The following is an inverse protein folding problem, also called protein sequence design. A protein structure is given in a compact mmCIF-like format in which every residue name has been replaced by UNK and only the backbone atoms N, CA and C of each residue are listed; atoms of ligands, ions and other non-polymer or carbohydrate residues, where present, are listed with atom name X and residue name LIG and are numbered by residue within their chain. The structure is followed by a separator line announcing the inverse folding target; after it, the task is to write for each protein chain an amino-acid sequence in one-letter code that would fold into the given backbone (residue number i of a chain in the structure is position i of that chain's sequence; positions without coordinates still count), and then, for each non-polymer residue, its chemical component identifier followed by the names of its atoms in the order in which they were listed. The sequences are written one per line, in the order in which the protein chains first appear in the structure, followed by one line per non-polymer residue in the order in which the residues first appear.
data_IF_715875091328
#
_entry.id   IF_715875091328
#
_cell.length_a   1.000
_cell.length_b   1.000
_cell.length_c   1.000
_cell.angle_alpha   90.00
_cell.angle_beta   90.00
_cell.angle_gamma   90.00
#
_symmetry.space_group_name_H-M   'P 1'
#
loop_
_entity.id
_entity.type
_entity.pdbx_description
1 polymer ?
#
# COMPACT_ATOMS: atom_id res chain seq x y z
N UNK A 1 -13.63 15.05 -22.21
CA UNK A 1 -12.03 14.86 -22.65
C UNK A 1 -11.32 13.86 -22.57
N UNK A 2 -11.46 12.98 -23.94
CA UNK A 2 -10.06 11.96 -24.18
C UNK A 2 -9.50 12.07 -24.06
N UNK A 3 -8.13 11.41 -22.94
CA UNK A 3 -6.83 11.80 -23.29
C UNK A 3 -6.20 11.34 -24.86
N UNK A 4 -5.83 11.92 -25.24
CA UNK A 4 -4.73 11.21 -26.47
C UNK A 4 -3.90 10.66 -26.38
N UNK A 5 -3.14 10.36 -25.09
CA UNK A 5 -2.09 9.94 -25.04
C UNK A 5 -2.18 9.48 -23.20
N UNK A 6 -1.37 8.68 -23.09
CA UNK A 6 -1.05 7.56 -21.21
C UNK A 6 0.08 7.49 -21.33
N UNK A 7 0.68 8.12 -20.23
CA UNK A 7 2.14 7.94 -19.88
C UNK A 7 1.79 6.84 -18.60
N UNK A 8 2.79 5.95 -18.70
CA UNK A 8 2.60 5.24 -17.68
C UNK A 8 3.88 5.44 -16.74
N UNK A 9 3.71 5.75 -15.30
CA UNK A 9 4.88 5.82 -14.49
C UNK A 9 5.00 4.70 -13.75
N UNK A 10 6.25 4.12 -13.18
CA UNK A 10 6.35 3.75 -12.11
C UNK A 10 6.75 3.87 -10.92
N UNK A 11 6.06 3.94 -9.59
CA UNK A 11 5.98 4.39 -8.51
C UNK A 11 6.82 3.83 -7.59
N UNK A 12 7.79 2.72 -7.86
CA UNK A 12 8.40 1.80 -6.97
C UNK A 12 9.59 1.40 -8.43
N UNK A 13 10.14 2.77 -8.90
CA UNK A 13 11.36 2.78 -9.54
C UNK A 13 12.36 1.98 -9.42
N UNK A 14 12.73 1.46 -7.82
CA UNK A 14 13.76 0.98 -7.22
C UNK A 14 13.93 -0.66 -7.11
N UNK A 15 12.81 -1.11 -7.78
CA UNK A 15 12.79 -2.48 -7.84
C UNK A 15 12.79 -3.22 -8.94
N UNK A 16 13.51 -4.33 -9.46
CA UNK A 16 13.67 -5.40 -9.82
C UNK A 16 12.37 -6.40 -10.07
N UNK A 17 11.50 -6.35 -11.30
CA UNK A 17 10.71 -6.97 -11.22
C UNK A 17 10.83 -8.29 -11.63
N UNK A 18 11.74 -8.41 -12.05
CA UNK A 18 12.16 -10.21 -12.00
C UNK A 18 13.11 -11.00 -11.30
N UNK A 19 12.75 -9.87 -9.63
CA UNK A 19 13.18 -11.08 -8.71
C UNK A 19 12.30 -11.02 -7.53
N UNK A 20 12.31 -11.90 -7.06
CA UNK A 20 11.30 -12.56 -6.47
C UNK A 20 10.70 -11.75 -4.82
N UNK A 21 12.29 -10.80 -3.98
CA UNK A 21 12.44 -10.35 -3.46
C UNK A 21 13.60 -9.61 -3.52
N UNK A 22 13.37 -8.32 -2.48
CA UNK A 22 14.56 -7.58 -2.43
C UNK A 22 14.96 -7.17 -1.16
N UNK A 23 16.14 -6.49 -0.77
CA UNK A 23 16.57 -6.21 0.50
C UNK A 23 15.91 -5.31 1.37
N UNK A 24 15.84 -5.27 2.62
CA UNK A 24 15.26 -4.55 3.15
C UNK A 24 14.80 -3.27 3.67
N UNK A 25 15.92 -2.63 3.62
CA UNK A 25 15.89 -1.35 2.52
C UNK A 25 15.18 -0.59 1.24
N UNK A 26 15.59 -1.74 0.30
CA UNK A 26 14.80 -1.18 -0.94
C UNK A 26 13.20 -1.66 -0.53
N UNK A 27 12.90 -2.78 -0.08
CA UNK A 27 11.73 -2.87 0.05
C UNK A 27 10.65 -1.73 1.45
N UNK A 28 11.31 -1.25 2.48
CA UNK A 28 11.20 -0.38 2.68
C UNK A 28 10.62 0.92 2.16
N UNK A 29 11.57 1.47 1.02
CA UNK A 29 11.23 2.14 0.01
C UNK A 29 9.98 1.73 -0.95
N UNK A 30 9.03 0.68 -0.98
CA UNK A 30 8.05 0.95 -1.58
C UNK A 30 7.21 1.04 -1.41
N UNK A 31 6.44 1.76 -2.33
CA UNK A 31 5.06 2.35 -1.92
C UNK A 31 4.06 0.79 -2.43
N UNK A 32 3.74 0.49 -1.00
CA UNK A 32 2.71 -0.76 -0.80
C UNK A 32 0.93 -0.30 -0.82
N UNK A 33 0.06 -1.33 -1.66
CA UNK A 33 -1.28 -0.87 -1.19
C UNK A 33 -1.47 0.49 -1.74
N UNK A 34 -1.59 1.36 -2.53
CA UNK A 34 -2.05 3.02 -2.36
C UNK A 34 -3.50 3.15 -2.62
N UNK A 35 -3.71 3.73 -1.25
CA UNK A 35 -6.03 3.87 -1.10
C UNK A 35 -5.89 5.17 -1.47
N UNK A 36 -5.22 6.27 -1.60
CA UNK A 36 -5.50 7.57 -1.54
C UNK A 36 -4.68 8.38 -2.67
N UNK A 37 -5.11 9.28 -3.40
CA UNK A 37 -4.28 10.27 -3.84
C UNK A 37 -4.82 12.00 -3.67
N UNK A 38 -4.32 13.07 -3.87
CA UNK A 38 -4.84 14.20 -3.55
C UNK A 38 -3.63 15.29 -4.34
N UNK A 39 -3.79 15.82 -5.57
CA UNK A 39 -3.29 16.73 -6.45
C UNK A 39 -3.30 17.82 -5.70
N UNK A 40 -1.73 18.82 -5.48
CA UNK A 40 -2.02 19.74 -5.06
C UNK A 40 -1.61 20.91 -6.50
N UNK A 41 -2.30 22.24 -6.32
CA UNK A 41 -2.27 23.58 -7.41
C UNK A 41 -0.67 22.98 -8.44
N UNK A 42 0.27 22.90 -7.94
CA UNK A 42 1.23 22.47 -8.56
C UNK A 42 1.60 21.80 -9.46
N UNK A 43 0.52 20.67 -9.55
CA UNK A 43 0.01 19.62 -10.37
C UNK A 43 0.78 18.16 -9.75
N UNK A 44 1.74 18.27 -8.60
CA UNK A 44 2.08 17.33 -8.09
C UNK A 44 0.97 16.50 -7.19
N UNK A 45 1.54 15.23 -6.96
CA UNK A 45 0.75 14.27 -6.24
C UNK A 45 0.91 13.68 -4.95
N UNK A 46 0.10 13.81 -4.02
CA UNK A 46 0.27 12.93 -2.79
C UNK A 46 -0.55 11.76 -2.69
N UNK A 47 0.66 10.41 -2.67
CA UNK A 47 -0.34 9.10 -2.22
C UNK A 47 0.18 8.39 -1.13
N UNK A 48 -0.96 7.96 -0.97
CA UNK A 48 -1.08 7.12 0.18
C UNK A 48 -0.79 5.37 -0.01
N UNK A 49 0.05 5.41 1.06
CA UNK A 49 0.54 3.46 0.41
C UNK A 49 -0.14 3.02 2.02
N UNK A 50 -1.33 2.25 1.87
CA UNK A 50 -2.10 2.08 3.08
C UNK A 50 -0.98 0.70 3.79
N UNK A 51 -0.66 0.31 2.92
CA UNK A 51 0.03 -1.25 3.31
C UNK A 51 1.74 -1.13 3.65
N UNK A 52 2.28 0.23 3.32
CA UNK A 52 3.72 0.71 3.59
C UNK A 52 3.30 1.76 4.59
N UNK A 53 2.76 2.03 5.39
CA UNK A 53 2.73 3.41 6.43
C UNK A 53 3.26 4.13 5.93
N UNK A 54 3.23 4.77 4.58
CA UNK A 54 3.84 5.99 4.44
C UNK A 54 3.10 7.10 2.92
N UNK A 55 3.27 8.24 2.71
CA UNK A 55 3.09 8.66 1.72
C UNK A 55 4.02 9.24 0.70
N UNK A 56 3.76 9.14 -0.15
CA UNK A 56 4.74 10.08 -1.17
C UNK A 56 4.28 11.01 -2.05
N UNK A 57 5.10 11.75 -2.45
CA UNK A 57 4.64 13.06 -2.79
C UNK A 57 5.73 12.73 -4.55
N UNK A 58 5.14 12.69 -5.25
CA UNK A 58 5.48 12.61 -7.61
C UNK A 58 5.06 13.81 -8.04
N UNK A 59 5.96 14.08 -8.89
CA UNK A 59 5.57 15.19 -9.96
C UNK A 59 4.48 14.27 -10.84
N UNK A 60 4.18 15.50 -11.78
CA UNK A 60 2.98 15.45 -12.93
C UNK A 60 3.45 14.15 -13.46
N UNK A 61 5.18 14.34 -13.82
CA UNK A 61 5.52 12.98 -14.85
C UNK A 61 5.56 11.77 -14.06
N UNK A 62 5.39 11.61 -12.56
CA UNK A 62 5.06 10.28 -11.84
C UNK A 62 6.77 10.02 -11.10
N UNK A 63 7.47 11.09 -10.95
CA UNK A 63 8.69 11.22 -10.72
C UNK A 63 8.75 10.73 -8.97
N UNK A 64 8.79 10.49 -8.37
CA UNK A 64 9.04 10.50 -6.45
C UNK A 64 9.96 11.77 -6.42
N UNK A 65 9.45 12.49 -5.50
CA UNK A 65 9.86 13.48 -4.76
C UNK A 65 10.49 13.76 -3.36
N UNK A 66 9.43 12.77 -2.83
CA UNK A 66 9.73 12.78 -1.48
C UNK A 66 8.92 11.32 -0.95
N UNK A 67 9.27 11.15 -0.21
CA UNK A 67 8.72 9.58 0.79
C UNK A 67 8.43 10.31 2.34
N UNK A 68 7.40 10.23 3.28
CA UNK A 68 7.11 9.94 4.83
C UNK A 68 6.53 9.69 5.74
N UNK A 69 7.00 8.88 6.08
CA UNK A 69 6.91 8.15 7.30
C UNK A 69 5.42 8.40 8.03
N UNK A 70 4.59 7.65 8.26
CA UNK A 70 3.07 8.33 9.02
C UNK A 70 2.79 7.21 9.31
N UNK A 71 1.70 7.44 10.51
CA UNK A 71 0.42 6.25 10.80
C UNK A 71 0.28 4.96 10.51
N UNK A 72 -0.07 4.05 11.14
CA UNK A 72 -0.59 3.02 10.23
C UNK A 72 -1.54 2.64 9.39
N UNK A 73 -1.33 2.39 8.28
CA UNK A 73 -2.84 2.29 7.22
C UNK A 73 -2.82 3.59 7.27
N UNK A 74 -2.55 4.06 6.11
CA UNK A 74 -2.70 5.55 5.89
C UNK A 74 -3.61 5.16 4.81
N UNK A 75 -4.90 6.06 4.53
CA UNK A 75 -6.13 5.59 3.86
C UNK A 75 -7.25 6.80 3.39
N UNK A 76 -6.84 7.75 4.22
CA UNK A 76 -7.27 9.39 3.32
C UNK A 76 -6.50 10.29 3.60
N UNK A 77 -6.85 10.85 2.17
CA UNK A 77 -5.77 12.49 2.42
C UNK A 77 -6.46 13.61 2.16
N UNK A 78 -6.78 14.85 2.59
CA UNK A 78 -6.51 16.21 2.26
C UNK A 78 -5.61 17.13 2.56
N UNK A 79 -5.61 18.04 1.18
CA UNK A 79 -4.97 19.24 1.44
C UNK A 79 -5.22 20.43 2.16
N UNK A 80 -4.71 21.11 2.75
CA UNK A 80 -5.33 22.52 3.39
C UNK A 80 -5.79 23.55 1.82
N UNK A 81 -6.86 24.72 2.53
CA UNK A 81 -7.00 25.64 1.15
C UNK A 81 -5.57 26.07 0.93
N UNK A 82 -4.40 26.45 1.76
CA UNK A 82 -3.43 26.96 1.03
C UNK A 82 -2.63 26.02 0.29
N UNK A 83 -2.51 24.71 0.63
CA UNK A 83 -1.72 23.95 0.15
C UNK A 83 -0.68 23.37 0.93
N UNK A 84 -0.63 24.45 1.72
CA UNK A 84 0.65 24.32 3.45
C UNK A 84 0.59 22.83 4.11
N UNK A 85 -0.29 22.28 4.11
CA UNK A 85 -0.43 21.13 4.93
C UNK A 85 -1.21 20.07 4.11
N UNK A 86 -0.75 19.01 4.63
CA UNK A 86 -1.76 17.80 4.41
C UNK A 86 -1.78 16.93 5.45
N UNK A 87 -3.35 16.86 5.16
CA UNK A 87 -3.71 15.74 6.53
C UNK A 87 -3.62 14.45 6.16
N UNK A 88 -3.22 13.61 7.30
CA UNK A 88 -3.39 11.60 6.33
C UNK A 88 -3.98 10.94 7.53
N UNK A 89 -5.12 10.48 7.21
CA UNK A 89 -6.07 9.32 7.96
C UNK A 89 -5.32 8.25 8.24
N UNK A 90 -4.65 7.85 9.34
CA UNK A 90 -3.77 6.53 9.34
C UNK A 90 -5.10 5.32 10.35
N UNK A 91 -5.76 5.00 9.55
CA UNK A 91 -7.07 4.05 9.82
C UNK A 91 -6.45 3.30 10.75
N UNK A 92 -5.36 2.23 10.82
CA UNK A 92 -5.60 1.40 11.77
C UNK A 92 -4.72 1.80 13.22
N UNK A 93 -4.34 2.63 13.15
CA UNK A 93 -3.67 3.24 14.50
C UNK A 93 -4.44 4.34 15.14
N UNK A 94 -5.37 4.50 14.08
CA UNK A 94 -6.40 5.83 14.97
C UNK A 94 -5.83 7.36 15.01
N UNK A 95 -5.35 7.41 14.14
CA UNK A 95 -4.45 8.86 14.14
C UNK A 95 -4.48 9.68 12.99
N UNK A 96 -4.30 10.86 13.11
CA UNK A 96 -4.24 11.78 11.60
C UNK A 96 -3.09 12.06 12.19
N UNK A 97 -2.21 12.16 10.96
CA UNK A 97 -1.02 12.85 10.61
C UNK A 97 -0.86 13.76 9.92
N UNK A 98 -0.20 15.28 10.49
CA UNK A 98 -0.55 16.33 9.61
C UNK A 98 1.12 16.28 8.89
N UNK A 99 1.13 16.76 7.71
CA UNK A 99 2.34 16.92 6.97
C UNK A 99 2.50 18.05 6.51
N UNK A 100 3.61 18.86 7.13
CA UNK A 100 4.28 19.91 6.04
C UNK A 100 4.56 19.64 4.64
N UNK A 101 3.80 20.64 3.99
CA UNK A 101 4.33 20.74 2.48
C UNK A 101 5.37 20.82 1.90
N UNK A 102 5.99 21.80 2.70
CA UNK A 102 7.29 22.53 2.08
C UNK A 102 8.41 21.87 2.37
N UNK A 103 8.75 21.40 4.08
CA UNK A 103 9.56 20.41 4.36
C UNK A 103 9.08 18.88 3.88
N UNK A 104 8.41 18.73 3.29
CA UNK A 104 7.83 17.46 3.02
C UNK A 104 8.03 16.33 4.35
N UNK A 105 7.67 16.56 5.47
CA UNK A 105 8.01 16.11 6.82
C UNK A 105 6.70 15.81 7.91
N UNK A 106 6.75 15.23 8.47
CA UNK A 106 5.79 14.92 9.35
C UNK A 106 5.65 15.94 10.27
N UNK A 107 4.84 16.97 10.58
CA UNK A 107 5.04 17.88 11.67
C UNK A 107 4.30 18.10 13.07
N UNK A 108 3.00 17.43 13.18
CA UNK A 108 2.00 16.63 13.96
C UNK A 108 1.52 15.59 13.95
N UNK A 109 1.22 14.36 15.23
CA UNK A 109 0.07 13.23 15.20
C UNK A 109 -0.66 13.46 16.28
N UNK A 110 -1.95 13.63 15.96
CA UNK A 110 -3.06 13.07 16.55
C UNK A 110 -3.50 11.95 16.42
N UNK A 111 -3.23 11.26 17.75
CA UNK A 111 -4.04 10.43 18.11
C UNK A 111 -5.43 10.30 19.10
N UNK A 112 -6.41 9.82 18.68
CA UNK A 112 -7.80 9.68 18.85
C UNK A 112 -7.86 8.26 19.60
N UNK A 113 -9.22 8.05 20.27
CA UNK A 113 -9.36 6.99 20.90
C UNK A 113 -10.02 5.54 19.76
N UNK A 114 -9.33 4.45 19.84
CA UNK A 114 -9.63 3.19 18.99
C UNK A 114 -10.02 2.24 20.04
N UNK A 115 -11.67 1.96 20.01
CA UNK A 115 -12.49 0.81 20.61
C UNK A 115 -11.84 -0.56 20.32
N UNK A 116 -10.48 -0.75 19.09
CA UNK A 116 -10.64 -1.68 18.87
C UNK A 116 -9.39 -2.74 19.62
N UNK A 117 -10.25 -4.12 19.79
CA UNK A 117 -9.28 -4.83 20.53
C UNK A 117 -7.68 -4.77 20.84
N UNK A 118 -7.30 -5.12 21.08
CA UNK A 118 -5.40 -4.98 21.47
C UNK A 118 -5.29 -6.15 20.37
N UNK A 119 -5.53 -6.89 20.35
CA UNK A 119 -5.41 -8.45 19.54
C UNK A 119 -5.52 -8.29 18.05
N UNK A 120 -6.67 -7.21 17.65
CA UNK A 120 -6.92 -7.00 16.55
C UNK A 120 -5.76 -6.15 15.74
N UNK A 121 -5.79 -4.90 16.61
CA UNK A 121 -4.64 -4.08 15.92
C UNK A 121 -3.37 -4.68 16.36
N UNK A 122 -2.87 -5.91 16.79
CA UNK A 122 -1.70 -6.45 16.95
C UNK A 122 -2.18 -7.22 15.26
N UNK A 123 -2.73 -8.07 15.08
CA UNK A 123 -2.95 -8.94 14.30
C UNK A 123 -2.66 -8.21 12.49
N UNK A 124 -3.74 -6.94 12.91
CA UNK A 124 -3.32 -6.39 11.46
C UNK A 124 -1.98 -6.09 10.83
N UNK A 125 -1.16 -5.73 11.01
CA UNK A 125 0.60 -6.34 10.28
C UNK A 125 0.25 -7.22 9.39
N UNK A 126 0.20 -8.49 10.17
CA UNK A 126 -0.04 -9.85 9.47
C UNK A 126 -0.69 -9.86 8.39
N UNK A 127 -1.63 -9.25 8.46
CA UNK A 127 -2.47 -8.93 6.83
C UNK A 127 -2.43 -7.96 6.14
N UNK A 128 -1.84 -6.76 6.31
CA UNK A 128 -1.99 -5.31 5.95
C UNK A 128 -0.95 -4.85 5.05
N UNK A 129 0.35 -5.64 6.01
CA UNK A 129 1.99 -4.65 6.19
C UNK A 129 2.61 -5.36 4.92
N UNK A 130 2.69 -4.28 3.79
CA UNK A 130 3.55 -5.06 2.32
C UNK A 130 4.82 -5.15 2.69
N UNK A 131 5.48 -4.63 3.98
CA UNK A 131 6.84 -4.57 4.08
C UNK A 131 7.28 -6.40 4.51
N UNK A 132 6.25 -6.68 5.55
CA UNK A 132 6.47 -7.67 6.38
C UNK A 132 6.06 -9.07 5.65
N UNK A 133 5.20 -8.66 4.74
CA UNK A 133 4.64 -10.20 4.11
C UNK A 133 4.84 -10.24 2.68
N UNK A 134 5.55 -9.11 2.26
CA UNK A 134 5.67 -9.36 0.82
C UNK A 134 7.42 -9.14 0.46
N UNK A 135 8.20 -10.11 -0.87
CA UNK A 135 9.55 -9.75 -1.22
C UNK A 135 9.51 -8.66 -1.74
N UNK A 136 8.80 -7.94 -2.46
CA UNK A 136 9.44 -6.57 -2.38
C UNK A 136 9.04 -5.45 -2.28
N UNK A 137 7.72 -5.66 -1.48
CA UNK A 137 7.11 -4.33 -0.49
C UNK A 137 6.09 -3.71 -0.99
N UNK A 138 5.50 -4.45 -2.11
CA UNK A 138 4.33 -3.76 -2.92
C UNK A 138 2.65 -4.22 -2.41
N UNK A 139 2.29 -5.26 -1.98
CA UNK A 139 1.63 -6.00 -2.06
C UNK A 139 1.54 -6.77 -0.37
N UNK A 140 0.28 -7.00 -0.17
CA UNK A 140 0.05 -7.57 1.54
C UNK A 140 -0.45 -8.91 1.01
N UNK A 141 -1.03 -9.89 2.15
CA UNK A 141 -2.11 -10.81 1.78
C UNK A 141 -3.75 -10.09 1.72
N UNK A 142 -3.87 -8.85 1.89
CA UNK A 142 -5.02 -8.18 2.04
C UNK A 142 -4.89 -7.10 0.44
N UNK A 143 -4.49 -7.50 -0.62
CA UNK A 143 -4.46 -6.74 -1.91
C UNK A 143 -4.83 -7.91 -2.38
N UNK A 144 -5.12 -9.05 -2.00
CA UNK A 144 -5.88 -10.04 -2.84
C UNK A 144 -7.48 -10.48 -1.42
N UNK A 145 -7.20 -10.69 -0.25
CA UNK A 145 -7.98 -10.70 0.46
C UNK A 145 -8.39 -9.41 1.20
N UNK A 146 -9.09 -8.82 0.28
CA UNK A 146 -9.72 -7.86 0.51
C UNK A 146 -10.61 -7.52 1.76
N UNK A 147 -10.80 -7.39 2.83
CA UNK A 147 -11.68 -6.89 4.05
C UNK A 147 -11.48 -8.79 4.65
N UNK A 148 -10.21 -9.03 4.61
CA UNK A 148 -10.29 -10.73 4.85
C UNK A 148 -11.05 -11.82 4.66
N UNK A 149 -11.29 -11.13 3.20
CA UNK A 149 -12.35 -12.38 2.48
C UNK A 149 -11.53 -13.12 1.13
N UNK A 150 -11.77 -14.41 0.74
CA UNK A 150 -11.50 -15.09 -0.60
C UNK A 150 -12.06 -13.70 -1.67
N UNK A 151 -11.24 -13.53 -2.65
CA UNK A 151 -11.70 -13.14 -3.86
C UNK A 151 -12.02 -14.14 -4.71
N UNK A 152 -11.82 -15.58 -4.30
CA UNK A 152 -12.36 -16.75 -5.13
C UNK A 152 -11.99 -16.67 -6.59
N UNK A 153 -10.75 -15.98 -7.11
CA UNK A 153 -9.78 -15.90 -8.08
C UNK A 153 -8.44 -16.89 -7.69
N UNK A 154 -8.23 -17.92 -8.46
CA UNK A 154 -6.84 -18.47 -8.75
C UNK A 154 -5.69 -17.84 -9.14
N UNK A 155 -4.92 -17.33 -8.36
CA UNK A 155 -3.83 -16.82 -8.69
C UNK A 155 -2.43 -17.52 -8.63
N UNK A 156 -1.58 -17.24 -9.99
CA UNK A 156 -0.68 -17.91 -9.84
C UNK A 156 0.53 -16.49 -9.28
N UNK A 157 0.78 -17.48 -8.16
CA UNK A 157 1.46 -16.53 -6.79
C UNK A 157 2.98 -16.89 -6.86
N UNK A 158 3.62 -18.14 -8.15
CA UNK A 158 4.99 -18.94 -8.14
C UNK A 158 5.79 -18.56 -9.23
N UNK A 159 4.79 -18.68 -9.91
CA UNK A 159 5.57 -19.29 -11.57
C UNK A 159 4.49 -18.57 -12.71
N UNK A 160 4.78 -17.05 -13.00
CA UNK A 160 3.60 -16.66 -13.82
C UNK A 160 3.90 -17.22 -15.61
N UNK A 161 5.06 -18.03 -16.43
CA UNK A 161 4.99 -18.65 -17.16
C UNK A 161 4.53 -20.02 -16.87
N UNK A 162 4.14 -20.83 -16.02
CA UNK A 162 3.76 -21.94 -15.03
C UNK A 162 2.03 -22.09 -15.88
N UNK A 163 1.78 -23.40 -16.42
CA UNK A 163 0.21 -23.46 -16.68
C UNK A 163 -0.33 -23.33 -15.42
N UNK A 164 -1.15 -23.21 -15.52
CA UNK A 164 -2.25 -22.72 -14.64
C UNK A 164 -3.26 -24.17 -14.09
N UNK A 165 -2.85 -24.33 -13.06
CA UNK A 165 -3.79 -25.53 -12.31
C UNK A 165 -5.29 -25.42 -11.89
N UNK A 166 -6.46 -26.17 -12.57
CA UNK A 166 -7.38 -26.58 -12.19
C UNK A 166 -7.68 -26.71 -11.08
N UNK A 167 -8.78 -25.21 -10.60
CA UNK A 167 -8.74 -25.54 -9.32
C UNK A 167 -9.75 -27.22 -8.69
N UNK A 168 -8.82 -27.85 -7.98
CA UNK A 168 -9.78 -29.01 -7.31
C UNK A 168 -10.63 -28.84 -6.28
N UNK A 169 -11.75 -28.76 -6.81
CA UNK A 169 -13.29 -28.75 -5.93
C UNK A 169 -12.85 -29.86 -4.96
N UNK A 170 -12.64 -30.93 -4.77
CA UNK A 170 -12.56 -31.94 -4.42
C UNK A 170 -11.81 -31.99 -2.89
N UNK A 171 -11.37 -30.67 -2.32
CA UNK A 171 -10.40 -30.50 -1.30
C UNK A 171 -11.85 -30.46 -0.01
N UNK A 172 -12.05 -31.59 1.04
CA UNK A 172 -12.52 -31.31 2.25
C UNK A 172 -12.20 -30.25 3.02
N UNK A 173 -13.42 -29.96 3.83
CA UNK A 173 -12.62 -28.77 4.50
C UNK A 173 -11.58 -29.66 5.85
N UNK A 174 -10.71 -28.79 5.92
CA UNK A 174 -9.36 -29.90 6.64
C UNK A 174 -8.61 -30.50 5.97
N UNK A 175 -8.48 -30.57 4.23
CA UNK A 175 -8.13 -31.25 3.86
C UNK A 175 -6.51 -30.08 3.16
N UNK A 176 -5.44 -30.41 3.40
CA UNK A 176 -4.35 -29.92 2.64
C UNK A 176 -4.29 -30.59 1.48
N UNK A 177 -4.59 -29.47 0.19
CA UNK A 177 -4.74 -30.03 -0.84
C UNK A 177 -3.16 -29.64 -1.32
N UNK A 178 -2.73 -30.92 -2.11
CA UNK A 178 -1.20 -30.89 -2.06
C UNK A 178 -0.86 -30.02 -3.97
N UNK A 179 -2.27 -29.12 -4.65
CA UNK A 179 -2.23 -28.51 -5.68
C UNK A 179 -2.56 -27.05 -5.59
N UNK A 180 -1.68 -26.66 -4.39
CA UNK A 180 -1.53 -24.78 -4.62
C UNK A 180 0.29 -25.05 -4.29
N UNK A 181 0.31 -25.27 -6.40
CA UNK A 181 1.52 -24.35 -6.22
C UNK A 181 1.51 -23.72 -7.57
#
# INVERSE_FOLDING_TARGET
VTPTTKTIADLNPHLDYNQTTTTAENRAQSLGDPRAIVFAADGNAWISGMGSNHVIRASVDGTRLARIDVGQGPTGLVLSADGGKLYVLNKFDGSISTIDTASASEAARLVFFDPTPAAIRQGRPMLYDTQASSGLGQVACASCHVDAKSDFLAWDLGNPAGTMKTFNQTCRPNQVCDDWH
#
